data_IF_371486855311
#
_entry.id   IF_371486855311
#
_cell.length_a   1.000
_cell.length_b   1.000
_cell.length_c   1.000
_cell.angle_alpha   90.00
_cell.angle_beta   90.00
_cell.angle_gamma   90.00
#
_symmetry.space_group_name_H-M   'P 1'
#
loop_
_entity.id
_entity.type
_entity.pdbx_description
1 polymer ?
#
# COMPACT_ATOMS: atom_id res chain seq x y z
N UNK A 1 6.11 27.34 -18.20
CA UNK A 1 6.46 25.67 -18.12
C UNK A 1 6.22 24.95 -17.17
N UNK A 2 5.25 24.48 -16.31
CA UNK A 2 5.08 23.84 -14.58
C UNK A 2 6.25 22.67 -14.61
N UNK A 3 7.37 22.79 -13.80
CA UNK A 3 8.21 21.57 -13.54
C UNK A 3 7.55 20.63 -12.98
N UNK A 4 8.10 19.61 -14.25
CA UNK A 4 7.46 18.35 -13.81
C UNK A 4 7.96 17.79 -11.93
N UNK A 5 7.10 18.18 -11.81
CA UNK A 5 7.62 17.04 -9.92
C UNK A 5 8.13 15.18 -10.24
N UNK A 6 9.54 15.51 -11.05
CA UNK A 6 9.85 14.11 -11.19
C UNK A 6 10.49 14.23 -9.60
N UNK A 7 9.71 13.45 -8.89
CA UNK A 7 10.25 13.19 -7.52
C UNK A 7 11.38 11.81 -7.98
N UNK A 8 12.52 12.03 -7.16
CA UNK A 8 13.41 10.71 -7.53
C UNK A 8 12.52 9.39 -7.23
N UNK A 9 12.80 8.93 -7.98
CA UNK A 9 12.62 7.12 -7.62
C UNK A 9 13.26 6.52 -6.69
N UNK A 10 13.56 7.14 -5.27
CA UNK A 10 12.92 6.66 -4.33
C UNK A 10 13.02 5.35 -4.27
N UNK A 11 13.62 4.10 -4.32
CA UNK A 11 12.88 2.54 -4.30
C UNK A 11 12.19 2.57 -3.25
N UNK A 12 10.88 2.74 -2.92
CA UNK A 12 10.23 2.72 -1.88
C UNK A 12 9.92 1.17 -2.02
N UNK A 13 10.79 0.85 -0.12
CA UNK A 13 10.69 -0.50 -0.16
C UNK A 13 9.61 -1.03 0.28
N UNK A 14 8.84 0.18 0.54
CA UNK A 14 6.86 -0.41 1.11
C UNK A 14 6.84 0.75 1.49
N UNK A 15 5.14 0.88 0.66
CA UNK A 15 4.32 1.83 1.81
C UNK A 15 3.97 1.89 2.74
N UNK A 16 3.04 3.22 3.26
CA UNK A 16 2.80 3.06 4.37
C UNK A 16 1.10 2.77 4.03
N UNK A 17 -0.29 2.37 5.22
CA UNK A 17 -1.20 2.28 4.86
C UNK A 17 -2.00 3.69 4.68
N UNK A 18 -1.58 5.20 4.88
CA UNK A 18 -1.97 6.10 4.55
C UNK A 18 -1.74 6.31 2.70
N UNK A 19 -0.63 6.28 2.49
CA UNK A 19 0.36 6.25 0.81
C UNK A 19 -0.70 5.09 -0.19
N UNK A 20 -0.81 3.67 0.24
CA UNK A 20 -1.91 2.96 -0.77
C UNK A 20 -3.07 3.59 0.00
N UNK A 21 -4.09 3.82 1.03
CA UNK A 21 -5.40 4.59 0.94
C UNK A 21 -5.01 5.74 -0.16
N UNK A 22 -4.68 6.67 -0.51
CA UNK A 22 -4.62 7.59 -1.73
C UNK A 22 -4.33 7.03 -2.71
N UNK A 23 -3.32 6.21 -3.05
CA UNK A 23 -3.27 5.44 -4.08
C UNK A 23 -4.31 4.58 -4.85
N UNK A 24 -5.07 3.46 -3.84
CA UNK A 24 -5.98 2.96 -4.36
C UNK A 24 -7.34 3.97 -4.32
N UNK A 25 -7.37 5.46 -3.98
CA UNK A 25 -8.41 6.01 -3.21
C UNK A 25 -9.70 5.20 -2.52
N UNK A 26 -9.08 4.51 -1.41
CA UNK A 26 -9.87 3.73 -0.30
C UNK A 26 -9.49 4.70 0.75
N UNK A 27 -10.41 3.93 1.66
CA UNK A 27 -9.88 4.85 3.33
C UNK A 27 -9.06 4.01 3.70
N UNK A 28 -8.33 4.09 5.18
CA UNK A 28 -6.96 3.51 5.60
C UNK A 28 -7.86 1.97 6.04
N UNK A 29 -8.84 2.22 6.47
CA UNK A 29 -9.81 1.23 7.53
C UNK A 29 -9.83 -0.42 6.40
N UNK A 30 -9.69 0.33 5.04
CA UNK A 30 -10.22 -0.82 4.07
C UNK A 30 -9.04 -1.28 3.87
N UNK A 31 -7.79 -0.98 3.98
CA UNK A 31 -6.57 -1.18 3.00
C UNK A 31 -5.75 -1.73 4.51
N UNK A 32 -6.24 -1.46 5.86
CA UNK A 32 -6.05 -1.63 6.94
C UNK A 32 -6.28 -3.99 6.83
N UNK A 33 -7.75 -3.61 6.26
CA UNK A 33 -8.76 -5.06 6.28
C UNK A 33 -8.19 -5.73 5.30
N UNK A 34 -7.41 -5.12 4.29
CA UNK A 34 -7.03 -6.15 2.82
C UNK A 34 -5.67 -6.40 3.28
N UNK A 35 -4.94 -5.90 4.33
CA UNK A 35 -3.50 -6.13 5.00
C UNK A 35 -3.73 -7.65 5.91
N UNK A 36 -5.13 -7.80 6.53
CA UNK A 36 -5.47 -8.54 7.52
C UNK A 36 -5.83 -9.63 6.62
N UNK A 37 -6.67 -9.41 5.92
CA UNK A 37 -7.39 -10.65 4.85
C UNK A 37 -6.31 -11.21 4.15
N UNK A 38 -5.17 -10.89 3.57
CA UNK A 38 -3.89 -11.27 2.96
C UNK A 38 -4.23 -10.72 1.53
N UNK A 39 -5.53 -9.77 1.47
CA UNK A 39 -5.58 -9.39 -0.30
C UNK A 39 -4.47 -8.40 -0.49
N UNK A 40 -3.62 -8.03 -0.05
CA UNK A 40 -2.46 -7.11 -0.28
C UNK A 40 -1.19 -8.32 0.12
N UNK A 41 -1.17 -8.79 -0.43
CA UNK A 41 -0.46 -10.44 -0.30
C UNK A 41 1.26 -9.84 -0.13
N UNK A 42 1.74 -9.91 0.54
CA UNK A 42 3.00 -10.02 1.15
C UNK A 42 3.15 -8.33 1.93
N UNK A 43 2.28 -7.71 2.70
CA UNK A 43 2.27 -6.79 3.56
C UNK A 43 2.33 -7.23 5.17
N UNK A 44 3.85 -6.63 5.22
CA UNK A 44 3.85 -6.69 7.06
C UNK A 44 4.19 -5.74 8.15
N UNK A 45 4.41 -5.66 9.34
CA UNK A 45 4.39 -4.95 9.73
C UNK A 45 5.63 -5.00 10.26
N UNK A 46 6.54 -3.88 11.04
CA UNK A 46 7.72 -3.32 10.77
C UNK A 46 8.02 -3.43 12.84
N UNK A 47 6.94 -4.09 13.77
CA UNK A 47 7.08 -4.31 14.72
C UNK A 47 6.59 -5.18 15.58
N UNK A 48 6.37 -5.54 16.77
CA UNK A 48 5.87 -6.28 17.75
C UNK A 48 4.54 -5.76 18.21
N UNK A 49 3.18 -6.06 18.23
CA UNK A 49 2.01 -5.00 18.75
C UNK A 49 1.09 -4.78 17.74
N UNK A 50 0.10 -4.79 18.55
CA UNK A 50 -1.41 -4.55 17.67
C UNK A 50 -1.19 -2.51 17.23
N UNK A 51 -0.33 -2.22 16.95
CA UNK A 51 0.15 -0.90 17.06
C UNK A 51 1.25 -0.58 16.30
N UNK A 52 1.68 -1.61 15.70
CA UNK A 52 3.12 -1.55 15.26
C UNK A 52 2.62 -1.14 13.41
N UNK A 53 2.61 -0.58 13.03
CA UNK A 53 3.03 0.25 11.63
C UNK A 53 3.15 -1.37 10.52
N UNK A 54 2.21 -0.85 9.56
CA UNK A 54 1.99 -1.61 8.37
C UNK A 54 2.48 -1.25 7.50
N UNK A 55 3.70 -2.17 6.35
CA UNK A 55 4.26 -1.75 5.18
C UNK A 55 3.94 -2.61 4.06
N UNK A 56 3.32 -2.04 3.60
CA UNK A 56 2.64 -2.85 2.19
C UNK A 56 4.47 -2.22 0.96
N UNK A 57 4.65 -3.45 0.31
CA UNK A 57 6.00 -3.58 -0.77
C UNK A 57 5.07 -3.31 -2.25
N UNK A 58 5.45 -2.00 -3.45
CA UNK A 58 4.67 -2.15 -4.47
C UNK A 58 4.20 -3.32 -4.80
N UNK A 59 4.50 -4.61 -5.06
CA UNK A 59 4.06 -5.86 -5.76
C UNK A 59 3.20 -6.37 -4.76
N UNK A 60 2.89 -6.09 -3.97
CA UNK A 60 1.22 -6.46 -3.09
C UNK A 60 0.39 -5.59 -3.56
N UNK A 61 0.57 -4.32 -3.70
CA UNK A 61 -0.28 -3.37 -4.96
C UNK A 61 -0.64 -3.99 -6.16
N UNK A 62 0.03 -3.76 -6.91
CA UNK A 62 -0.12 -4.62 -8.33
C UNK A 62 -0.72 -5.98 -8.26
N UNK A 63 -0.02 -6.83 -7.77
CA UNK A 63 -1.12 -8.39 -7.43
C UNK A 63 -2.58 -7.82 -6.77
N UNK A 64 -2.97 -6.91 -5.75
CA UNK A 64 -4.15 -6.15 -5.48
C UNK A 64 -4.80 -6.01 -6.51
N UNK A 65 -3.97 -4.80 -7.48
CA UNK A 65 -5.00 -4.18 -8.49
C UNK A 65 -5.01 -5.36 -9.47
N UNK A 66 -3.99 -5.80 -9.73
CA UNK A 66 -4.33 -7.54 -10.92
C UNK A 66 -5.44 -8.33 -10.36
N UNK A 67 -5.57 -8.63 -9.19
CA UNK A 67 -7.06 -9.72 -8.72
C UNK A 67 -8.05 -9.25 -8.24
N UNK A 68 -8.23 -7.89 -8.37
CA UNK A 68 -9.38 -7.20 -8.29
C UNK A 68 -10.37 -7.26 -9.65
N UNK A 69 -11.79 -8.19 -9.16
CA UNK A 69 -12.75 -7.94 -10.25
C UNK A 69 -13.09 -6.43 -10.69
N UNK A 70 -12.75 -6.04 -11.72
CA UNK A 70 -13.13 -4.91 -12.47
C UNK A 70 -15.08 -4.63 -12.61
N UNK A 71 -15.23 -4.18 -11.06
CA UNK A 71 -16.39 -3.84 -11.10
C UNK A 71 -17.11 -2.64 -12.06
#
# INVERSE_FOLDING_TARGET
>A
MTTEKTSPAIVIRAYTLEQVAEMLQEPVSSVRTHCRTQALKGAYKTGRGKTAPWRIPPAAIDHYQRTRPRQ
#
